data_IF_552717967961
#
_entry.id   IF_552717967961
#
_cell.length_a   1.000
_cell.length_b   1.000
_cell.length_c   1.000
_cell.angle_alpha   90.00
_cell.angle_beta   90.00
_cell.angle_gamma   90.00
#
_symmetry.space_group_name_H-M   'P 1'
#
loop_
_entity.id
_entity.type
_entity.pdbx_description
1 polymer ?
#
# COMPACT_ATOMS: atom_id res chain seq x y z
N UNK A 1 13.17 7.44 3.91
CA UNK A 1 13.68 6.37 3.53
C UNK A 1 13.70 6.28 1.84
N UNK A 2 13.37 6.98 1.03
CA UNK A 2 14.01 7.17 0.08
C UNK A 2 15.05 8.21 -0.37
N UNK A 3 14.84 9.10 0.45
CA UNK A 3 16.22 9.87 0.25
C UNK A 3 17.38 9.68 0.75
N UNK A 4 17.23 8.59 1.50
CA UNK A 4 18.60 7.59 1.99
C UNK A 4 19.29 6.58 0.97
N UNK A 5 18.39 6.22 0.88
CA UNK A 5 18.55 4.81 -0.15
C UNK A 5 18.54 4.50 -1.82
N UNK A 6 17.99 5.97 -2.17
CA UNK A 6 17.52 6.27 -3.50
C UNK A 6 18.40 7.72 -3.62
N UNK A 7 18.74 8.29 -2.72
CA UNK A 7 19.19 9.45 -2.88
C UNK A 7 18.11 10.34 -3.51
N UNK A 8 16.63 10.39 -3.52
CA UNK A 8 16.14 10.79 -4.15
C UNK A 8 15.87 12.46 -3.31
N UNK A 9 15.82 13.49 -4.28
CA UNK A 9 15.32 14.80 -3.46
C UNK A 9 13.31 14.91 -3.28
N UNK A 10 13.76 15.18 -1.91
CA UNK A 10 12.66 15.59 -1.20
C UNK A 10 12.17 17.49 -1.07
N UNK A 11 11.62 17.90 -1.74
CA UNK A 11 11.30 19.05 -2.01
C UNK A 11 10.56 19.19 -0.30
N UNK A 12 10.46 21.11 0.15
CA UNK A 12 9.56 20.94 1.29
C UNK A 12 8.23 21.01 0.64
N UNK A 13 7.93 21.23 -0.45
CA UNK A 13 6.51 21.27 -0.80
C UNK A 13 6.31 19.69 -1.03
N UNK A 14 7.06 19.13 -1.40
CA UNK A 14 6.68 17.20 -1.25
C UNK A 14 6.05 16.98 -0.23
N UNK A 15 7.18 17.38 1.01
CA UNK A 15 6.70 16.66 2.62
C UNK A 15 5.77 17.39 2.75
N UNK A 16 5.45 18.68 2.66
CA UNK A 16 4.19 19.02 2.71
C UNK A 16 2.64 18.11 1.87
N UNK A 17 2.98 17.95 0.76
CA UNK A 17 1.70 17.62 0.45
C UNK A 17 1.75 15.87 0.85
N UNK A 18 2.69 15.11 1.11
CA UNK A 18 2.83 14.19 1.91
C UNK A 18 2.05 13.99 3.05
N UNK A 19 2.35 15.32 3.82
CA UNK A 19 1.46 14.91 5.07
C UNK A 19 -0.16 15.94 5.20
N UNK A 20 -0.61 16.33 3.61
CA UNK A 20 -1.77 16.62 3.05
C UNK A 20 -2.32 15.25 2.97
N UNK A 21 -1.69 14.69 2.12
CA UNK A 21 -2.63 12.93 1.61
C UNK A 21 -2.58 12.08 2.85
N UNK A 22 -1.57 11.93 3.59
CA UNK A 22 -1.58 10.92 5.17
C UNK A 22 -3.40 11.72 5.56
N UNK A 23 -3.27 13.22 5.79
CA UNK A 23 -4.28 13.73 6.53
C UNK A 23 -6.09 13.01 5.96
N UNK A 24 -5.80 13.42 4.57
CA UNK A 24 -6.70 13.13 3.71
C UNK A 24 -7.03 11.24 4.06
N UNK A 25 -6.03 10.76 3.58
CA UNK A 25 -6.14 9.08 3.76
C UNK A 25 -6.78 8.96 5.46
N UNK A 26 -6.49 9.29 6.38
CA UNK A 26 -7.19 9.52 7.43
C UNK A 26 -8.24 9.77 7.83
N UNK A 27 -8.68 10.78 7.15
CA UNK A 27 -10.41 11.60 6.88
C UNK A 27 -11.31 10.45 5.88
N UNK A 28 -10.65 9.54 5.36
CA UNK A 28 -11.44 8.73 4.66
C UNK A 28 -11.76 7.03 5.32
N UNK A 29 -10.60 6.87 6.15
CA UNK A 29 -10.53 5.51 6.99
C UNK A 29 -11.19 5.82 8.09
N UNK A 30 -10.83 7.07 8.82
CA UNK A 30 -11.46 7.41 10.48
C UNK A 30 -12.96 8.22 10.51
N UNK A 31 -12.58 8.98 9.55
CA UNK A 31 -13.58 10.11 9.46
C UNK A 31 -13.50 11.15 10.44
N UNK A 32 -14.29 11.59 10.99
CA UNK A 32 -13.70 12.87 12.45
C UNK A 32 -13.79 12.05 13.89
N UNK A 33 -14.29 10.32 14.20
CA UNK A 33 -13.84 9.72 15.07
C UNK A 33 -12.95 10.31 15.82
N UNK A 34 -12.95 10.36 17.39
CA UNK A 34 -11.97 10.78 18.67
C UNK A 34 -10.86 9.93 18.26
N UNK A 35 -10.00 9.63 18.07
CA UNK A 35 -8.58 8.96 18.50
C UNK A 35 -8.61 8.39 19.72
N UNK A 36 -9.08 7.39 20.28
CA UNK A 36 -8.85 6.89 21.65
C UNK A 36 -7.53 5.87 21.92
N UNK A 37 -6.43 6.87 22.00
CA UNK A 37 -4.85 6.19 22.73
C UNK A 37 -5.23 5.84 23.84
N UNK A 38 -5.95 4.70 23.93
CA UNK A 38 -5.68 3.87 25.25
C UNK A 38 -4.03 3.04 25.24
N UNK A 39 -2.91 3.24 26.21
CA UNK A 39 -2.05 2.26 26.36
C UNK A 39 -2.52 1.44 27.42
N UNK A 40 -3.75 0.42 27.58
CA UNK A 40 -3.45 0.27 28.58
C UNK A 40 -3.27 -1.46 28.14
N UNK A 41 -1.98 -1.84 28.08
CA UNK A 41 -1.25 -3.17 27.40
C UNK A 41 -1.52 -3.43 26.18
N UNK A 42 -1.67 -2.46 25.04
CA UNK A 42 -1.85 -2.38 23.91
C UNK A 42 -0.58 -1.77 23.10
N UNK A 43 0.58 -0.94 23.94
CA UNK A 43 1.19 -0.61 23.33
C UNK A 43 2.00 -1.58 22.72
N UNK A 44 2.47 -2.53 22.66
CA UNK A 44 3.04 -3.81 21.33
C UNK A 44 2.20 -3.55 20.29
N UNK A 45 1.05 -3.23 20.40
CA UNK A 45 0.21 -3.33 18.92
C UNK A 45 0.69 -2.51 18.71
N UNK A 46 0.89 -0.68 18.86
CA UNK A 46 1.25 -0.03 17.78
C UNK A 46 2.77 -0.01 18.32
N UNK A 47 3.40 -0.53 18.33
CA UNK A 47 5.08 -0.84 18.19
C UNK A 47 5.04 -1.68 16.53
N UNK A 48 4.05 -2.91 16.95
CA UNK A 48 3.93 -3.68 15.56
C UNK A 48 3.29 -3.32 14.04
N UNK A 49 2.50 -1.80 14.16
CA UNK A 49 1.64 -1.36 13.60
C UNK A 49 2.51 -0.24 12.45
N UNK A 50 3.71 0.12 13.48
CA UNK A 50 4.35 1.15 13.16
C UNK A 50 5.75 0.20 12.72
N UNK A 51 6.05 -0.82 12.97
CA UNK A 51 6.62 -1.40 12.44
C UNK A 51 6.61 -2.08 11.30
N UNK A 52 5.34 -2.50 10.72
CA UNK A 52 4.29 -3.09 9.54
C UNK A 52 4.33 -2.04 8.27
N UNK A 53 3.96 -0.69 8.93
CA UNK A 53 4.30 0.51 8.56
C UNK A 53 5.93 0.66 7.60
N UNK A 54 6.63 0.57 8.84
CA UNK A 54 8.31 0.78 8.29
C UNK A 54 8.46 0.09 7.24
N UNK A 55 8.07 -1.67 7.83
CA UNK A 55 8.50 -2.62 6.75
C UNK A 55 7.98 -2.44 5.16
N UNK A 56 6.73 -2.23 5.03
CA UNK A 56 5.97 -2.20 3.95
C UNK A 56 6.41 -0.73 3.19
N UNK A 57 6.84 0.25 3.61
CA UNK A 57 7.42 1.48 3.16
C UNK A 57 8.93 1.17 2.64
N UNK A 58 9.68 0.29 3.45
CA UNK A 58 11.23 -0.36 2.96
C UNK A 58 10.93 -0.95 2.56
N UNK A 59 9.94 -1.71 2.03
CA UNK A 59 9.64 -3.03 0.59
C UNK A 59 9.78 -2.36 -0.48
N UNK A 60 9.09 -1.30 -0.85
CA UNK A 60 8.80 -0.46 -1.94
C UNK A 60 10.45 0.16 -2.30
N UNK A 61 11.30 0.80 -1.80
CA UNK A 61 12.74 1.00 -2.11
C UNK A 61 13.13 0.03 -2.12
N UNK A 62 13.12 -0.82 -1.50
CA UNK A 62 14.48 -2.02 -1.91
C UNK A 62 13.48 -2.71 -3.22
N UNK A 63 12.57 -2.80 -3.51
CA UNK A 63 11.75 -3.36 -4.85
C UNK A 63 12.27 -1.96 -5.91
N UNK A 64 12.09 -1.45 -5.41
CA UNK A 64 13.38 -0.15 -7.03
C UNK A 64 14.20 -0.11 -7.04
N UNK A 65 15.31 -0.90 -5.82
CA UNK A 65 16.54 -0.76 -5.80
C UNK A 65 17.42 -2.16 -6.51
N UNK A 66 16.25 -3.53 -6.55
CA UNK A 66 16.50 -4.70 -7.26
C UNK A 66 15.92 -4.44 -8.42
N UNK A 67 14.88 -3.76 -9.14
CA UNK A 67 14.80 -3.40 -10.77
C UNK A 67 15.91 -2.44 -11.42
N UNK A 68 16.57 -1.82 -10.54
CA UNK A 68 18.10 -1.37 -11.03
C UNK A 68 18.47 -2.60 -11.60
N UNK A 69 18.69 -4.26 -11.04
CA UNK A 69 19.81 -5.26 -11.30
C UNK A 69 19.07 -6.27 -12.43
N UNK A 70 17.99 -6.25 -11.96
CA UNK A 70 16.74 -7.27 -12.92
C UNK A 70 15.40 -6.70 -13.62
N UNK A 71 14.98 -7.01 -14.38
CA UNK A 71 13.47 -7.05 -14.95
C UNK A 71 12.78 -7.42 -14.11
N UNK A 72 11.33 -6.53 -14.77
CA UNK A 72 10.33 -6.38 -13.88
C UNK A 72 9.67 -7.74 -13.64
N UNK A 73 9.65 -8.98 -14.42
CA UNK A 73 9.11 -10.07 -14.11
C UNK A 73 9.84 -10.97 -13.14
N UNK A 74 11.45 -10.97 -13.83
CA UNK A 74 12.10 -11.72 -12.52
C UNK A 74 11.98 -10.97 -11.12
N UNK A 75 11.84 -9.80 -10.88
CA UNK A 75 11.65 -9.34 -9.94
C UNK A 75 10.64 -10.17 -8.99
N UNK A 76 9.28 -9.75 -9.87
CA UNK A 76 8.38 -10.20 -9.21
C UNK A 76 8.05 -11.56 -8.88
N UNK A 77 8.89 -12.85 -9.51
CA UNK A 77 8.99 -13.95 -9.15
C UNK A 77 10.02 -14.03 -7.85
N UNK A 78 10.92 -13.07 -8.25
CA UNK A 78 12.23 -13.29 -6.70
C UNK A 78 11.00 -12.73 -5.45
N UNK A 79 10.17 -11.57 -5.96
CA UNK A 79 9.27 -11.79 -4.23
C UNK A 79 8.32 -12.79 -3.69
N UNK A 80 7.98 -13.05 -4.74
CA UNK A 80 6.98 -14.61 -4.92
C UNK A 80 7.99 -15.47 -4.08
N UNK A 81 8.83 -16.35 -4.49
CA UNK A 81 9.90 -16.91 -4.14
C UNK A 81 10.42 -16.99 -2.76
N UNK A 82 10.77 -15.26 -2.38
CA UNK A 82 11.15 -15.61 -0.85
C UNK A 82 10.24 -15.20 0.01
N UNK A 83 8.82 -14.65 -0.61
CA UNK A 83 7.73 -15.21 0.60
C UNK A 83 7.21 -16.03 0.80
N UNK A 84 7.19 -17.52 0.16
CA UNK A 84 7.23 -18.73 0.51
C UNK A 84 7.92 -19.15 1.55
N UNK A 85 9.36 -19.33 2.01
CA UNK A 85 9.98 -19.67 2.97
C UNK A 85 9.83 -18.80 3.93
N UNK A 86 9.28 -17.31 3.85
CA UNK A 86 9.64 -16.42 4.91
C UNK A 86 7.96 -16.64 5.99
N UNK A 87 7.03 -16.82 4.95
CA UNK A 87 5.71 -16.58 5.69
C UNK A 87 6.17 -18.43 6.56
N UNK A 88 6.20 -19.64 5.38
CA UNK A 88 6.52 -20.84 6.74
C UNK A 88 7.20 -20.37 7.92
N UNK A 89 8.44 -19.84 8.07
CA UNK A 89 8.83 -19.63 8.93
C UNK A 89 8.50 -18.82 9.47
N UNK A 90 7.10 -17.51 9.34
CA UNK A 90 6.40 -16.62 10.84
C UNK A 90 5.38 -17.64 10.98
N UNK A 91 4.22 -18.82 10.25
CA UNK A 91 3.83 -19.60 10.64
C UNK A 91 4.50 -20.68 11.75
N UNK A 92 5.82 -21.32 11.54
CA UNK A 92 6.39 -22.03 12.77
C UNK A 92 6.30 -21.21 13.96
N UNK A 93 7.23 -20.07 13.97
CA UNK A 93 7.54 -18.70 15.02
C UNK A 93 5.99 -18.30 15.52
N UNK A 94 5.02 -18.51 14.96
CA UNK A 94 3.92 -17.86 15.69
C UNK A 94 3.26 -19.48 16.11
N UNK A 95 3.24 -20.58 15.95
CA UNK A 95 2.59 -21.69 16.24
C UNK A 95 1.57 -21.98 15.60
N UNK A 96 1.39 -21.43 14.46
CA UNK A 96 0.01 -21.43 13.78
C UNK A 96 -0.36 -22.96 12.92
N UNK A 97 -1.19 -23.61 13.74
CA UNK A 97 -1.97 -24.35 13.05
C UNK A 97 -3.00 -24.51 12.02
N UNK A 98 -3.00 -24.73 10.47
CA UNK A 98 -3.86 -24.93 9.73
C UNK A 98 -4.75 -26.47 9.56
N UNK A 99 -6.04 -25.98 9.74
CA UNK A 99 -6.43 -27.46 8.99
C UNK A 99 -6.82 -27.19 7.54
N UNK A 100 -6.29 -28.18 6.96
CA UNK A 100 -6.25 -27.95 5.40
C UNK A 100 -8.19 -29.17 5.21
N UNK A 101 -8.28 -29.62 6.05
CA UNK A 101 -9.73 -30.24 5.65
C UNK A 101 -11.18 -29.58 5.23
N UNK A 102 -10.60 -28.46 6.09
CA UNK A 102 -12.16 -27.42 5.86
C UNK A 102 -11.91 -26.64 4.63
N UNK A 103 -10.82 -26.75 3.64
CA UNK A 103 -10.67 -26.09 2.30
C UNK A 103 -11.49 -27.01 1.47
N UNK A 104 -12.74 -26.52 0.66
CA UNK A 104 -13.74 -26.83 0.34
C UNK A 104 -12.96 -26.94 -1.34
N UNK A 105 -13.05 -27.63 -2.36
CA UNK A 105 -12.20 -27.51 -3.71
C UNK A 105 -12.80 -26.26 -4.48
N UNK A 106 -14.18 -25.64 -3.93
CA UNK A 106 -14.41 -24.39 -4.51
C UNK A 106 -13.70 -23.47 -4.16
N UNK A 107 -13.26 -23.56 -2.68
CA UNK A 107 -12.51 -22.12 -2.37
C UNK A 107 -11.47 -22.45 -2.77
N UNK A 108 -10.73 -23.06 -3.28
CA UNK A 108 -9.47 -23.62 -3.51
C UNK A 108 -9.04 -22.20 -5.18
N UNK A 109 -10.32 -22.68 -6.33
CA UNK A 109 -10.43 -21.96 -7.45
C UNK A 109 -11.03 -20.88 -7.06
N UNK A 110 -11.50 -20.03 -5.93
CA UNK A 110 -11.38 -18.98 -5.59
C UNK A 110 -10.47 -18.04 -5.51
N UNK A 111 -9.85 -18.93 -4.20
CA UNK A 111 -8.50 -18.45 -4.04
C UNK A 111 -7.62 -18.51 -4.98
N UNK A 112 -7.31 -19.09 -6.15
CA UNK A 112 -6.38 -18.91 -7.25
C UNK A 112 -6.47 -17.67 -8.28
N UNK A 113 -8.12 -17.62 -8.82
CA UNK A 113 -8.17 -16.01 -8.97
C UNK A 113 -8.26 -14.83 -8.04
N UNK A 114 -8.43 -14.94 -6.69
CA UNK A 114 -8.17 -14.15 -6.39
C UNK A 114 -6.69 -13.69 -5.85
N UNK A 115 -6.42 -14.33 -5.14
CA UNK A 115 -4.63 -14.23 -4.82
C UNK A 115 -3.60 -14.91 -6.19
N UNK A 116 -4.57 -15.35 -6.83
CA UNK A 116 -3.52 -15.13 -8.20
C UNK A 116 -3.49 -14.00 -9.17
N UNK A 117 -4.53 -13.55 -9.74
CA UNK A 117 -4.90 -13.04 -10.89
C UNK A 117 -4.94 -11.28 -10.43
N UNK A 118 -6.35 -11.37 -9.16
CA UNK A 118 -6.71 -9.75 -8.50
C UNK A 118 -5.62 -9.02 -7.67
N UNK A 119 -5.76 -9.45 -6.85
CA UNK A 119 -5.03 -9.36 -5.91
C UNK A 119 -3.31 -9.87 -5.67
N UNK A 120 -2.58 -10.66 -6.25
CA UNK A 120 -1.41 -11.42 -5.82
C UNK A 120 -0.94 -10.97 -6.97
N UNK A 121 -0.32 -12.53 -7.97
CA UNK A 121 0.77 -12.29 -9.29
C UNK A 121 0.29 -11.09 -10.16
N UNK A 122 -0.76 -11.24 -10.45
CA UNK A 122 -1.20 -9.99 -11.81
C UNK A 122 -1.21 -8.58 -11.37
N UNK A 123 -1.95 -8.18 -10.13
CA UNK A 123 -1.15 -7.04 -9.35
C UNK A 123 -0.49 -6.66 -9.17
N UNK A 124 0.46 -7.85 -8.85
CA UNK A 124 2.29 -7.39 -8.71
C UNK A 124 3.29 -7.29 -9.24
N UNK A 125 2.29 -7.96 -10.71
CA UNK A 125 3.32 -8.04 -11.75
C UNK A 125 3.21 -6.22 -12.46
N UNK A 126 2.04 -6.44 -12.49
CA UNK A 126 1.36 -4.86 -12.61
C UNK A 126 2.38 -3.89 -12.15
N UNK A 127 2.14 -3.64 -10.69
CA UNK A 127 3.01 -2.94 -9.67
C UNK A 127 4.29 -2.84 -10.22
N UNK A 128 5.26 -3.79 -10.46
CA UNK A 128 6.55 -4.17 -10.64
C UNK A 128 6.62 -3.55 -12.10
N UNK A 129 5.85 -3.18 -13.20
CA UNK A 129 6.17 -2.58 -14.16
C UNK A 129 5.72 -1.23 -14.37
N UNK A 130 4.90 -0.88 -13.72
CA UNK A 130 4.45 0.79 -12.89
C UNK A 130 5.91 1.06 -12.18
N UNK A 131 6.36 0.30 -10.69
CA UNK A 131 7.46 1.09 -10.07
C UNK A 131 9.25 1.11 -11.15
N UNK A 132 8.93 0.25 -11.90
CA UNK A 132 10.24 0.46 -13.04
C UNK A 132 9.87 1.84 -13.74
N UNK A 133 8.90 2.42 -14.10
CA UNK A 133 8.86 4.02 -14.76
C UNK A 133 8.88 5.28 -13.91
N UNK A 134 8.54 4.86 -12.38
CA UNK A 134 8.22 5.71 -11.55
C UNK A 134 9.03 5.53 -10.05
N UNK A 135 9.27 7.28 -9.61
CA UNK A 135 10.35 6.70 -8.42
C UNK A 135 9.30 6.76 -7.24
N UNK A 136 10.33 6.03 -6.56
CA UNK A 136 9.70 5.45 -5.11
C UNK A 136 8.86 6.35 -4.25
N UNK A 137 9.18 7.44 -4.21
CA UNK A 137 9.00 8.46 -3.23
C UNK A 137 7.17 8.42 -3.95
N UNK A 138 6.92 8.75 -5.34
CA UNK A 138 5.52 9.03 -5.58
C UNK A 138 4.77 7.65 -5.87
N UNK A 139 5.57 6.12 -6.40
CA UNK A 139 4.54 5.07 -5.84
C UNK A 139 4.30 4.74 -4.63
N UNK A 140 5.19 5.34 -4.04
CA UNK A 140 4.17 5.22 -2.20
C UNK A 140 3.14 5.64 -2.28
N UNK A 141 2.99 7.10 -2.51
CA UNK A 141 2.41 8.04 -2.49
C UNK A 141 0.57 7.41 -3.59
N UNK A 142 1.25 7.20 -4.87
CA UNK A 142 -0.10 6.47 -5.37
C UNK A 142 -0.40 4.93 -4.92
N UNK A 143 -0.30 4.48 -3.95
CA UNK A 143 -0.17 3.10 -3.02
C UNK A 143 -1.27 3.64 -2.18
N UNK A 144 -1.43 5.06 -2.05
CA UNK A 144 -2.72 6.08 -1.19
C UNK A 144 -3.75 5.96 -1.75
N UNK A 145 -3.99 5.20 -3.18
CA UNK A 145 -5.02 5.26 -3.51
C UNK A 145 -6.15 3.65 -3.24
N UNK A 146 -5.63 2.95 -2.30
CA UNK A 146 -5.90 1.87 -1.62
C UNK A 146 -6.94 2.56 -0.72
N UNK A 147 -6.86 3.49 0.08
CA UNK A 147 -8.36 3.67 1.15
C UNK A 147 -9.14 4.57 -0.01
N UNK A 148 -9.12 5.28 -1.35
CA UNK A 148 -9.92 5.59 -1.98
C UNK A 148 -10.81 4.61 -2.59
N UNK A 149 -10.44 3.51 -3.09
CA UNK A 149 -11.20 2.34 -3.86
C UNK A 149 -11.72 1.58 -2.53
N UNK A 150 -11.18 1.83 -1.01
CA UNK A 150 -11.71 0.86 -0.08
C UNK A 150 -13.16 1.88 0.29
N UNK A 151 -13.05 2.54 0.08
CA UNK A 151 -14.65 3.42 0.21
C UNK A 151 -15.30 3.56 -0.94
N UNK A 152 -15.12 3.62 -2.25
CA UNK A 152 -15.54 3.28 -3.02
C UNK A 152 -16.72 1.95 -3.47
N UNK A 153 -15.74 0.84 -2.89
CA UNK A 153 -16.40 -0.19 -2.49
C UNK A 153 -17.16 -0.98 -1.40
N UNK A 154 -16.73 0.08 -0.63
CA UNK A 154 -17.82 -0.01 0.77
C UNK A 154 -19.21 0.77 0.68
N UNK A 155 -18.92 1.74 -0.53
CA UNK A 155 -20.47 2.01 -0.69
C UNK A 155 -21.90 1.05 -1.35
N UNK A 156 -20.90 0.08 -2.24
CA UNK A 156 -21.99 -0.83 -2.82
C UNK A 156 -22.23 -2.22 -2.04
N UNK A 157 -23.08 -3.02 -2.42
CA UNK A 157 -23.26 -4.27 -1.85
C UNK A 157 -22.07 -5.20 -1.82
N UNK A 158 -20.55 -4.71 -2.08
CA UNK A 158 -19.95 -5.54 -1.73
C UNK A 158 -18.66 -5.02 -0.75
N UNK A 159 -19.54 -4.70 -0.25
CA UNK A 159 -18.95 -3.72 1.51
C UNK A 159 -18.61 -5.49 2.19
N UNK A 160 -17.66 -5.71 2.25
CA UNK A 160 -16.99 -6.28 3.55
C UNK A 160 -17.45 -6.98 4.87
N UNK A 161 -17.65 -5.48 5.05
CA UNK A 161 -18.45 -5.14 6.75
C UNK A 161 -19.45 -5.30 6.73
N UNK A 162 -20.42 -5.69 6.02
CA UNK A 162 -22.12 -5.59 5.78
C UNK A 162 -22.62 -4.76 4.45
N UNK A 163 -23.82 -4.21 5.30
CA UNK A 163 -24.57 -2.76 4.30
C UNK A 163 -23.77 -2.15 3.96
N UNK A 164 -24.13 -1.80 2.51
CA UNK A 164 -23.34 -0.48 2.16
C UNK A 164 -22.98 0.71 3.39
N UNK A 165 -22.17 1.43 3.27
CA UNK A 165 -21.74 2.00 3.84
C UNK A 165 -22.12 3.60 3.49
N UNK A 166 -22.47 4.67 4.17
CA UNK A 166 -22.54 5.55 4.00
C UNK A 166 -21.26 6.92 3.79
N UNK A 167 -21.14 7.86 2.63
CA UNK A 167 -20.76 8.34 2.54
C UNK A 167 -20.96 9.72 3.75
N UNK A 168 -20.11 10.27 4.90
CA UNK A 168 -20.15 11.16 5.27
C UNK A 168 -19.28 12.44 4.93
N UNK A 169 -19.24 13.73 5.20
CA UNK A 169 -18.54 14.80 4.83
C UNK A 169 -17.49 14.97 4.45
N UNK A 170 -16.59 14.11 6.36
CA UNK A 170 -15.02 14.12 6.12
C UNK A 170 -14.62 13.01 5.10
N UNK A 171 -15.41 12.25 5.21
CA UNK A 171 -14.82 11.29 3.82
C UNK A 171 -14.68 11.71 2.50
N UNK A 172 -15.78 12.75 1.95
CA UNK A 172 -15.65 13.28 0.83
C UNK A 172 -14.23 14.44 0.76
N UNK A 173 -13.97 15.13 1.93
CA UNK A 173 -12.96 16.07 1.99
C UNK A 173 -11.80 14.88 2.07
N UNK A 174 -11.92 13.61 2.64
CA UNK A 174 -10.49 13.29 2.84
C UNK A 174 -10.48 12.68 1.25
N UNK A 175 -10.89 12.23 0.49
CA UNK A 175 -11.39 11.97 -1.00
C UNK A 175 -10.59 12.90 -2.17
N UNK A 176 -10.84 14.08 -1.64
CA UNK A 176 -10.30 15.01 -2.56
C UNK A 176 -9.19 15.84 -2.17
N UNK A 177 -8.81 15.61 -0.70
CA UNK A 177 -7.36 15.97 -0.72
C UNK A 177 -6.26 15.28 -0.91
N UNK A 178 -7.09 14.41 -0.24
CA UNK A 178 -6.10 12.63 -1.14
C UNK A 178 -5.27 12.76 -2.16
N UNK A 179 -6.49 12.70 -3.59
CA UNK A 179 -6.41 12.96 -5.13
C UNK A 179 -5.89 14.31 -5.05
N UNK A 180 -6.22 15.09 -4.86
CA UNK A 180 -5.14 16.46 -5.08
C UNK A 180 -3.91 16.35 -4.58
N UNK A 181 -3.47 15.56 -3.61
CA UNK A 181 -2.10 15.71 -2.89
C UNK A 181 -1.37 14.94 -4.17
N UNK A 182 -2.58 13.78 -4.37
CA UNK A 182 -1.75 12.63 -5.29
C UNK A 182 -1.18 13.35 -7.44
N UNK A 183 -2.20 14.07 -7.53
CA UNK A 183 -1.97 15.06 -8.66
C UNK A 183 -0.47 16.11 -8.77
N UNK A 184 -1.01 16.42 -7.48
CA UNK A 184 -0.17 17.80 -7.13
C UNK A 184 1.19 17.05 -7.07
N UNK A 185 2.13 15.84 -6.42
CA UNK A 185 2.87 15.44 -6.62
C UNK A 185 3.37 14.97 -7.55
N UNK A 186 2.51 13.89 -8.45
CA UNK A 186 2.78 13.64 -10.08
C UNK A 186 3.32 14.71 -10.65
N UNK A 187 2.30 15.62 -10.77
CA UNK A 187 2.93 16.81 -11.82
C UNK A 187 4.06 17.29 -11.53
N UNK A 188 4.14 18.11 -10.33
CA UNK A 188 5.87 18.49 -10.12
C UNK A 188 6.93 17.98 -10.53
N UNK A 189 6.78 16.16 -10.17
CA UNK A 189 7.85 15.38 -10.59
C UNK A 189 8.00 15.79 -12.09
N UNK A 190 6.85 15.30 -13.09
CA UNK A 190 7.04 15.37 -14.11
C UNK A 190 7.65 16.72 -14.65
N UNK A 191 7.25 18.18 -14.04
CA UNK A 191 7.86 19.34 -14.00
C UNK A 191 9.44 19.74 -13.97
N UNK A 192 10.14 18.96 -13.12
CA UNK A 192 11.28 18.68 -12.27
C UNK A 192 11.91 17.91 -13.33
N UNK A 193 11.20 16.80 -14.00
CA UNK A 193 11.94 15.95 -14.94
C UNK A 193 12.34 16.63 -16.12
N UNK A 194 11.63 17.17 -16.51
CA UNK A 194 11.23 18.04 -17.53
C UNK A 194 12.78 19.45 -17.48
N UNK A 195 12.77 19.78 -16.57
CA UNK A 195 13.66 20.86 -16.59
C UNK A 195 15.03 20.50 -16.47
N UNK A 196 15.42 18.96 -16.31
CA UNK A 196 16.88 18.49 -16.06
C UNK A 196 17.03 18.23 -17.44
N UNK A 197 16.27 18.07 -18.41
CA UNK A 197 16.38 17.77 -19.80
C UNK A 197 16.69 18.78 -20.82
N UNK A 198 16.03 20.17 -20.33
CA UNK A 198 16.61 21.52 -21.28
C UNK A 198 17.72 21.89 -20.92
#
# INVERSE_FOLDING_TARGET
MSAIFLKEKLSVRFIFLATTALMGSYLISFGTAPISLSFDGKEIIYLLAIGAAFCWGTGTILSKKVLDKVEFPTATALRFLLAIPISFAFIFMLKQSYDFTQIATGDFVRFLIIAGITGGAGALFLYYWGLQNTQAKISTFAELMFPVVSILIAITPLNPYGSPQQISGPNIIGIIILLASIILITLENHAQKNQVHD
#
